data_IF_544529744466
#
_entry.id   IF_544529744466
#
_cell.length_a   1.000
_cell.length_b   1.000
_cell.length_c   1.000
_cell.angle_alpha   90.00
_cell.angle_beta   90.00
_cell.angle_gamma   90.00
#
_symmetry.space_group_name_H-M   'P 1'
#
loop_
_entity.id
_entity.type
_entity.pdbx_description
1 polymer ?
#
# COMPACT_ATOMS: atom_id res chain seq x y z
N UNK A 1 27.79 2.93 17.68
CA UNK A 1 26.74 2.00 18.12
C UNK A 1 26.44 1.45 17.61
N UNK A 2 26.02 -0.10 18.17
CA UNK A 2 26.03 -1.05 17.04
C UNK A 2 24.37 -1.34 16.32
N UNK A 3 24.40 -2.01 15.15
CA UNK A 3 23.99 -1.93 14.08
C UNK A 3 22.65 -2.64 14.68
N UNK A 4 22.14 -3.36 15.08
CA UNK A 4 21.12 -3.64 16.49
C UNK A 4 20.52 -2.64 17.33
N UNK A 5 21.37 -1.60 17.90
CA UNK A 5 20.70 -0.72 18.72
C UNK A 5 20.31 -0.13 18.10
N UNK A 6 20.59 0.69 16.31
CA UNK A 6 20.25 1.55 15.61
C UNK A 6 18.72 1.08 14.84
N UNK A 7 18.47 0.00 14.43
CA UNK A 7 17.40 -0.66 14.34
C UNK A 7 16.42 -0.82 14.85
N UNK A 8 16.80 -1.17 16.08
CA UNK A 8 15.65 -1.01 17.65
C UNK A 8 14.78 0.69 17.73
N UNK A 9 15.84 1.59 17.56
CA UNK A 9 15.55 2.95 17.60
C UNK A 9 14.67 3.55 16.15
N UNK A 10 15.29 3.02 15.11
CA UNK A 10 14.21 3.40 13.90
C UNK A 10 12.80 2.66 14.14
N UNK A 11 12.86 1.24 14.52
CA UNK A 11 11.31 1.00 14.52
C UNK A 11 10.52 1.79 15.69
N UNK A 12 10.89 2.05 16.90
CA UNK A 12 10.28 3.20 17.52
C UNK A 12 10.05 4.68 17.09
N UNK A 13 10.17 4.55 16.31
CA UNK A 13 10.37 6.22 15.73
C UNK A 13 9.59 5.63 13.56
N UNK A 14 9.32 4.79 13.40
CA UNK A 14 8.42 4.04 12.49
C UNK A 14 7.49 5.42 12.03
N UNK A 15 6.41 5.22 12.71
CA UNK A 15 5.28 6.81 12.47
C UNK A 15 5.99 7.85 11.95
N UNK A 16 7.20 8.64 11.77
CA UNK A 16 8.15 9.71 11.26
C UNK A 16 9.33 9.01 10.22
N UNK A 17 9.41 7.79 10.13
CA UNK A 17 10.59 7.47 9.24
C UNK A 17 9.78 7.21 7.96
N UNK A 18 8.73 7.15 7.43
CA UNK A 18 8.18 6.97 6.17
C UNK A 18 8.07 8.61 5.19
N UNK A 19 7.48 9.56 5.66
CA UNK A 19 7.80 10.59 5.59
C UNK A 19 8.99 11.87 5.61
N UNK A 20 9.49 11.20 6.29
CA UNK A 20 11.02 11.90 6.60
C UNK A 20 11.76 11.19 5.49
N UNK A 21 11.88 9.73 4.50
CA UNK A 21 12.27 9.45 4.00
C UNK A 21 11.95 9.58 2.46
N UNK A 22 10.67 9.96 2.59
CA UNK A 22 9.73 11.23 0.86
C UNK A 22 10.43 12.44 1.41
N UNK A 23 10.94 13.03 2.43
CA UNK A 23 11.46 14.84 2.14
C UNK A 23 12.37 14.65 1.71
N UNK A 24 13.51 13.39 2.48
CA UNK A 24 14.99 13.16 2.00
C UNK A 24 14.96 12.94 0.51
N UNK A 25 14.30 11.88 -0.28
CA UNK A 25 14.72 11.74 -1.79
C UNK A 25 14.07 12.90 -1.89
N UNK A 26 13.61 13.88 -1.97
CA UNK A 26 13.04 15.51 -2.27
C UNK A 26 14.21 15.98 -2.38
N UNK A 27 14.84 15.86 -1.26
CA UNK A 27 15.57 16.96 -0.62
C UNK A 27 17.13 16.72 -0.99
N UNK A 28 17.08 15.41 -1.41
CA UNK A 28 18.55 14.73 -1.83
C UNK A 28 18.22 13.69 -3.06
N UNK A 29 18.00 14.31 -4.80
CA UNK A 29 18.25 13.85 -5.56
C UNK A 29 19.13 12.49 -5.90
N UNK A 30 20.46 12.89 -6.06
CA UNK A 30 21.25 11.88 -6.38
C UNK A 30 21.05 10.45 -5.02
N UNK A 31 20.67 10.63 -4.20
CA UNK A 31 20.56 9.86 -3.11
C UNK A 31 18.75 8.99 -3.72
N UNK A 32 18.38 9.28 -4.22
CA UNK A 32 16.99 8.50 -4.70
C UNK A 32 17.17 7.97 -5.85
N UNK A 33 18.15 9.04 -6.65
CA UNK A 33 18.76 7.99 -7.80
C UNK A 33 19.88 6.90 -7.11
N UNK A 34 20.77 6.85 -6.46
CA UNK A 34 21.59 5.40 -5.98
C UNK A 34 20.69 4.47 -5.21
N UNK A 35 20.00 4.52 -4.65
CA UNK A 35 18.75 4.06 -4.14
C UNK A 35 17.83 3.18 -5.18
N UNK A 36 17.27 3.58 -6.12
CA UNK A 36 16.51 3.14 -7.41
C UNK A 36 16.18 1.85 -7.85
N UNK A 37 18.11 1.25 -7.89
CA UNK A 37 18.26 0.01 -8.36
C UNK A 37 17.77 -1.11 -6.98
N UNK A 38 17.48 -0.68 -5.96
CA UNK A 38 16.91 -1.34 -4.60
C UNK A 38 15.90 -1.25 -4.26
N UNK A 39 14.83 -0.84 -5.19
CA UNK A 39 13.55 -0.40 -5.05
C UNK A 39 12.51 -1.92 -5.33
N UNK A 40 13.21 -2.46 -5.93
CA UNK A 40 12.78 -3.88 -6.37
C UNK A 40 12.70 -4.92 -4.93
N UNK A 41 13.78 -4.91 -4.54
CA UNK A 41 14.71 -5.67 -3.20
C UNK A 41 13.45 -4.81 -2.50
N UNK A 42 13.71 -4.16 -1.88
CA UNK A 42 12.68 -3.11 -1.06
C UNK A 42 11.20 -3.42 -1.09
N UNK A 43 10.69 -3.54 -1.84
CA UNK A 43 9.17 -3.89 -2.05
C UNK A 43 9.22 -5.39 -1.64
N UNK A 44 10.17 -5.95 -2.50
CA UNK A 44 9.99 -7.69 -2.15
C UNK A 44 10.50 -8.09 -0.44
N UNK A 45 11.24 -7.36 0.04
CA UNK A 45 12.00 -7.51 1.18
C UNK A 45 10.49 -6.93 2.21
N UNK A 46 10.20 -6.03 2.66
CA UNK A 46 9.17 -5.15 2.98
C UNK A 46 7.96 -6.09 3.34
N UNK A 47 7.64 -6.82 1.93
CA UNK A 47 6.29 -8.20 1.97
C UNK A 47 6.91 -8.92 2.67
N UNK A 48 8.25 -9.37 2.64
CA UNK A 48 8.56 -10.66 3.42
C UNK A 48 8.81 -10.40 4.55
N UNK A 49 9.47 -9.14 4.91
CA UNK A 49 9.42 -9.04 6.84
C UNK A 49 8.31 -8.81 7.06
N UNK A 50 6.91 -8.33 6.09
CA UNK A 50 5.23 -8.91 6.99
C UNK A 50 4.80 -9.77 7.18
N UNK A 51 4.87 -10.72 5.88
CA UNK A 51 4.78 -11.66 5.91
C UNK A 51 5.72 -12.63 7.10
N UNK A 52 6.65 -12.30 7.34
CA UNK A 52 7.97 -13.06 8.54
C UNK A 52 7.08 -13.11 10.12
N UNK A 53 6.54 -11.93 10.03
CA UNK A 53 5.59 -11.10 11.19
C UNK A 53 4.06 -11.67 11.76
N UNK A 54 3.57 -11.96 10.18
CA UNK A 54 2.19 -12.30 10.26
C UNK A 54 1.71 -13.55 11.16
N UNK A 55 0.92 -13.76 12.37
CA UNK A 55 0.67 -14.75 12.64
C UNK A 55 -0.37 -15.39 11.51
N UNK A 56 0.22 -16.71 11.53
CA UNK A 56 -0.65 -17.49 10.45
C UNK A 56 -1.68 -18.37 11.47
N UNK A 57 -1.66 -18.51 12.74
CA UNK A 57 -3.20 -19.20 13.60
C UNK A 57 -4.58 -17.81 13.40
N UNK A 58 -3.85 -16.68 13.25
CA UNK A 58 -5.02 -15.44 13.73
C UNK A 58 -5.16 -15.78 12.02
N UNK A 59 -4.38 -15.27 11.16
CA UNK A 59 -4.86 -15.83 9.45
C UNK A 59 -6.19 -16.73 9.18
N UNK A 60 -5.86 -18.01 10.15
CA UNK A 60 -6.33 -19.12 9.49
C UNK A 60 -7.41 -18.85 10.37
N UNK A 61 -7.88 -18.83 11.32
CA UNK A 61 -9.28 -18.60 12.36
C UNK A 61 -9.85 -17.65 11.62
N UNK A 62 -9.30 -16.46 10.98
CA UNK A 62 -10.29 -15.19 10.27
C UNK A 62 -11.06 -15.83 8.88
N UNK A 63 -9.90 -17.49 8.56
CA UNK A 63 -10.55 -17.62 6.89
C UNK A 63 -11.20 -18.87 7.26
N UNK A 64 -11.84 -19.17 8.21
CA UNK A 64 -12.97 -19.70 9.22
C UNK A 64 -14.82 -18.66 9.19
N UNK A 65 -14.71 -17.20 8.82
CA UNK A 65 -15.79 -16.46 8.57
C UNK A 65 -15.37 -15.65 7.59
N UNK A 66 -15.40 -16.22 6.62
CA UNK A 66 -14.57 -15.27 4.67
C UNK A 66 -15.18 -14.47 4.62
N UNK A 67 -16.70 -14.56 5.01
CA UNK A 67 -17.62 -13.37 4.13
C UNK A 67 -17.27 -12.03 4.48
N UNK A 68 -16.82 -11.19 4.93
CA UNK A 68 -16.28 -9.82 5.36
C UNK A 68 -14.67 -9.49 5.07
N UNK A 69 -14.15 -10.23 5.08
CA UNK A 69 -12.76 -10.33 4.40
C UNK A 69 -12.75 -10.72 2.71
N UNK A 70 -13.75 -11.65 2.46
CA UNK A 70 -13.80 -11.72 1.28
C UNK A 70 -14.55 -10.39 0.35
N UNK A 71 -15.83 -9.77 1.09
CA UNK A 71 -16.34 -8.27 0.62
C UNK A 71 -15.51 -7.27 0.32
N UNK A 72 -14.54 -7.18 1.41
CA UNK A 72 -13.67 -6.50 1.20
C UNK A 72 -12.71 -6.55 0.25
N UNK A 73 -12.00 -7.83 0.57
CA UNK A 73 -11.28 -8.27 -1.26
C UNK A 73 -11.79 -7.86 -1.91
N UNK A 74 -13.66 -8.28 -2.61
CA UNK A 74 -14.18 -7.45 -3.81
C UNK A 74 -14.07 -6.35 -3.60
N UNK A 75 -14.06 -5.39 -2.85
CA UNK A 75 -14.45 -4.02 -3.12
C UNK A 75 -12.69 -3.33 -3.52
N UNK A 76 -11.50 -4.16 -2.78
CA UNK A 76 -9.99 -3.65 -3.14
C UNK A 76 -9.89 -3.80 -4.79
N UNK A 77 -10.60 -5.18 -4.74
CA UNK A 77 -9.37 -5.80 -5.93
C UNK A 77 -10.94 -5.56 -7.43
N UNK A 78 -12.13 -5.32 -7.32
CA UNK A 78 -12.92 -4.82 -8.73
C UNK A 78 -13.72 -3.82 -8.40
N UNK A 79 -14.41 -3.49 -7.48
CA UNK A 79 -15.15 -2.86 -7.26
C UNK A 79 -14.90 -1.56 -7.51
N UNK A 80 -13.89 -0.83 -6.72
CA UNK A 80 -13.19 0.26 -6.26
C UNK A 80 -12.35 0.43 -7.77
N UNK A 81 -11.38 -0.06 -8.13
CA UNK A 81 -10.92 0.00 -9.65
C UNK A 81 -11.73 0.32 -10.54
N UNK A 82 -12.78 -0.42 -10.66
CA UNK A 82 -13.83 -0.37 -11.46
C UNK A 82 -14.89 1.29 -11.62
N UNK A 83 -15.15 1.44 -10.45
CA UNK A 83 -15.37 2.83 -10.22
C UNK A 83 -14.83 3.62 -10.36
N UNK A 84 -13.54 3.85 -9.92
CA UNK A 84 -12.32 4.39 -10.20
C UNK A 84 -12.40 4.82 -11.58
N UNK A 85 -11.87 3.71 -12.74
CA UNK A 85 -12.27 3.97 -14.59
C UNK A 85 -13.76 5.04 -14.29
N UNK A 86 -14.91 4.33 -14.09
CA UNK A 86 -15.72 5.24 -14.27
C UNK A 86 -16.48 6.20 -13.96
N UNK A 87 -15.65 6.97 -13.17
CA UNK A 87 -15.75 8.30 -12.45
C UNK A 87 -14.44 9.47 -13.58
N UNK A 88 -13.30 8.37 -13.69
CA UNK A 88 -12.70 9.21 -14.10
C UNK A 88 -13.15 9.00 -15.87
N UNK A 89 -13.54 8.27 -16.27
CA UNK A 89 -14.11 8.35 -17.89
C UNK A 89 -15.32 9.41 -17.65
N UNK A 90 -16.40 9.68 -17.09
CA UNK A 90 -17.28 10.13 -16.90
C UNK A 90 -16.87 11.79 -16.44
N UNK A 91 -16.22 12.21 -15.90
CA UNK A 91 -15.24 13.34 -15.96
C UNK A 91 -14.41 13.96 -16.75
N UNK A 92 -14.18 13.08 -17.72
CA UNK A 92 -13.78 13.57 -18.94
C UNK A 92 -12.17 12.82 -19.16
N UNK A 93 -11.78 12.33 -17.74
CA UNK A 93 -9.86 12.43 -17.31
C UNK A 93 -8.95 11.57 -18.98
N UNK A 94 -8.45 12.22 -19.32
CA UNK A 94 -7.37 11.46 -20.36
C UNK A 94 -7.02 10.32 -20.07
N UNK A 95 -6.61 9.57 -21.06
CA UNK A 95 -6.22 7.91 -20.68
C UNK A 95 -5.32 7.83 -19.62
N UNK A 96 -4.41 8.95 -19.81
CA UNK A 96 -2.95 8.50 -19.02
C UNK A 96 -3.35 8.83 -17.49
N UNK A 97 -4.12 9.83 -17.03
CA UNK A 97 -4.76 10.03 -15.89
C UNK A 97 -5.54 9.02 -15.30
N UNK A 98 -6.48 8.75 -16.20
CA UNK A 98 -7.18 7.36 -15.89
C UNK A 98 -6.79 6.36 -15.09
N UNK A 99 -5.65 5.93 -16.42
CA UNK A 99 -4.11 4.81 -15.52
C UNK A 99 -4.09 4.77 -14.12
N UNK A 100 -3.32 6.21 -14.03
CA UNK A 100 -3.09 6.59 -12.45
C UNK A 100 -4.24 6.33 -11.38
N UNK A 101 -5.38 6.53 -11.54
CA UNK A 101 -6.32 6.36 -10.78
C UNK A 101 -6.24 4.91 -10.49
N UNK A 102 -7.02 4.04 -11.93
CA UNK A 102 -6.89 2.80 -11.84
C UNK A 102 -6.36 1.94 -11.32
N UNK A 103 -4.54 1.73 -11.55
CA UNK A 103 -3.86 1.53 -10.97
C UNK A 103 -3.90 1.49 -9.60
N UNK A 104 -3.85 2.68 -8.90
CA UNK A 104 -4.11 3.37 -7.45
C UNK A 104 -4.91 2.05 -6.84
N UNK A 105 -6.63 2.71 -7.37
CA UNK A 105 -7.26 1.78 -7.04
C UNK A 105 -7.92 0.39 -7.04
N UNK A 106 -6.73 -0.68 -7.85
CA UNK A 106 -6.36 -1.90 -8.16
C UNK A 106 -5.07 -2.50 -7.16
N UNK A 107 -4.27 -1.19 -6.42
CA UNK A 107 -3.27 -2.11 -5.97
C UNK A 107 -4.06 -2.67 -4.71
N UNK A 108 -3.25 -3.81 -4.18
CA UNK A 108 -4.03 -4.14 -2.60
C UNK A 108 -3.54 -3.31 -2.04
N UNK A 109 -3.99 -3.52 -0.61
CA UNK A 109 -3.23 -2.54 0.82
C UNK A 109 -1.94 -2.34 1.10
N UNK A 110 -1.15 -1.28 1.51
CA UNK A 110 0.21 -1.37 1.43
C UNK A 110 0.64 -2.48 2.78
N UNK A 111 1.52 -2.79 2.99
CA UNK A 111 2.18 -3.87 3.47
C UNK A 111 2.55 -3.40 5.09
N UNK A 112 2.24 -2.07 5.22
CA UNK A 112 2.29 -0.83 6.43
C UNK A 112 0.82 -0.65 6.99
N UNK A 113 -0.36 -1.64 5.93
CA UNK A 113 -1.58 -1.15 6.32
C UNK A 113 -2.22 -1.81 8.18
N UNK A 114 -1.58 -2.70 8.53
CA UNK A 114 -1.55 -3.51 9.68
C UNK A 114 -1.05 -2.66 11.28
N UNK A 115 0.03 -1.81 10.48
CA UNK A 115 0.20 -0.57 11.39
C UNK A 115 0.02 0.68 11.50
N UNK A 116 -0.41 1.06 10.40
CA UNK A 116 -1.35 2.27 10.16
C UNK A 116 -2.68 2.16 11.17
N UNK A 117 -3.40 0.61 11.15
CA UNK A 117 -4.34 0.39 12.20
C UNK A 117 -4.39 0.64 13.34
N UNK A 118 -3.23 -0.53 14.07
CA UNK A 118 -2.78 -0.36 15.14
C UNK A 118 -2.65 1.69 15.63
N UNK A 119 -1.95 1.90 15.09
CA UNK A 119 -1.75 3.48 15.62
C UNK A 119 -3.27 4.34 15.38
N UNK A 120 -3.89 3.90 14.96
CA UNK A 120 -4.92 4.71 15.69
C UNK A 120 -5.99 4.06 16.50
N UNK A 121 -5.47 2.60 16.78
CA UNK A 121 -6.05 2.39 18.16
C UNK A 121 -7.14 1.02 17.50
N UNK A 122 -7.03 0.38 16.09
CA UNK A 122 -7.66 -0.30 15.30
C UNK A 122 -7.09 -1.85 15.55
N UNK A 123 -7.71 -2.88 15.76
CA UNK A 123 -7.54 -4.08 14.90
C UNK A 123 -6.53 -4.28 14.08
N UNK A 124 -5.30 -4.86 13.67
CA UNK A 124 -4.22 -4.75 12.54
C UNK A 124 -4.78 -5.97 12.03
N UNK A 125 -5.73 -6.92 12.49
CA UNK A 125 -5.92 -8.35 11.71
C UNK A 125 -6.01 -8.24 10.66
N UNK A 126 -7.38 -7.29 10.36
CA UNK A 126 -7.90 -7.75 9.07
C UNK A 126 -7.28 -6.90 7.99
N UNK A 127 -6.86 -5.67 8.22
CA UNK A 127 -5.78 -4.95 7.16
C UNK A 127 -4.33 -5.97 7.06
N UNK A 128 -4.21 -7.40 7.79
CA UNK A 128 -3.15 -7.86 7.58
C UNK A 128 -3.87 -9.11 6.61
N UNK A 129 -4.76 -9.65 7.21
CA UNK A 129 -5.65 -10.49 6.39
C UNK A 129 -5.88 -10.38 4.94
N UNK A 130 -6.93 -8.82 5.33
CA UNK A 130 -6.92 -8.06 3.52
C UNK A 130 -5.62 -8.07 2.60
N UNK A 131 -4.44 -7.51 3.17
CA UNK A 131 -3.50 -7.12 2.46
C UNK A 131 -2.63 -8.59 1.77
N UNK A 132 -2.71 -9.89 2.78
CA UNK A 132 -2.50 -10.79 2.29
C UNK A 132 -3.25 -11.44 1.18
N UNK A 133 -4.42 -11.36 1.25
CA UNK A 133 -5.34 -11.99 0.60
C UNK A 133 -5.46 -11.60 -1.11
N UNK A 134 -5.20 -10.39 -0.99
CA UNK A 134 -5.66 -9.07 -2.23
C UNK A 134 -4.54 -9.10 -3.06
N UNK A 135 -3.24 -9.00 -1.62
CA UNK A 135 -2.03 -9.56 -2.81
C UNK A 135 -1.60 -10.65 -3.68
N UNK A 136 -2.01 -11.72 -2.88
CA UNK A 136 -2.53 -13.12 -3.52
C UNK A 136 -3.13 -13.12 -4.81
N UNK A 137 -4.31 -12.85 -4.30
CA UNK A 137 -5.22 -12.30 -5.86
C UNK A 137 -4.87 -10.98 -7.21
N UNK A 138 -3.92 -10.68 -6.58
CA UNK A 138 -3.39 -9.30 -7.13
C UNK A 138 -3.22 -10.12 -9.35
N UNK A 139 -2.68 -10.92 -9.49
CA UNK A 139 -2.10 -11.37 -10.82
C UNK A 139 -3.49 -11.26 -11.66
N UNK A 140 -4.36 -12.27 -10.93
CA UNK A 140 -5.64 -12.31 -11.56
C UNK A 140 -6.93 -11.24 -11.84
N UNK A 141 -7.00 -10.21 -10.80
CA UNK A 141 -7.20 -9.13 -10.47
C UNK A 141 -6.99 -7.73 -11.34
N UNK A 142 -5.34 -7.74 -11.38
CA UNK A 142 -4.80 -6.51 -11.61
C UNK A 142 -4.89 -6.98 -13.75
N UNK A 143 -4.76 -8.31 -14.18
CA UNK A 143 -4.32 -8.86 -15.66
C UNK A 143 -5.76 -8.48 -15.84
N UNK A 144 -6.93 -9.07 -15.46
CA UNK A 144 -8.32 -8.69 -16.08
C UNK A 144 -9.09 -7.45 -15.92
N UNK A 145 -8.67 -6.93 -14.79
CA UNK A 145 -8.43 -4.93 -15.06
C UNK A 145 -7.73 -4.39 -16.07
N UNK A 146 -6.84 -4.72 -16.24
CA UNK A 146 -5.83 -4.27 -17.11
C UNK A 146 -6.46 -4.40 -19.05
N UNK A 147 -6.45 -5.55 -19.07
CA UNK A 147 -7.04 -6.31 -19.84
C UNK A 147 -8.30 -5.65 -20.58
N UNK A 148 -9.31 -5.50 -19.86
CA UNK A 148 -10.78 -4.74 -19.78
C UNK A 148 -10.85 -3.29 -19.81
N UNK A 149 -9.91 -2.53 -18.90
CA UNK A 149 -10.41 -1.07 -18.53
C UNK A 149 -9.14 -0.28 -19.13
N UNK A 150 -8.05 -0.65 -19.30
CA UNK A 150 -6.35 0.00 -19.88
C UNK A 150 -6.37 -0.19 -21.39
N UNK A 151 -6.85 -1.19 -22.56
CA UNK A 151 -7.00 -1.18 -23.73
C UNK A 151 -6.03 0.03 -24.73
N UNK A 152 -6.44 1.34 -24.41
CA UNK A 152 -6.19 2.57 -24.66
C UNK A 152 -5.33 2.65 -23.93
N UNK A 153 -4.03 2.45 -23.09
CA UNK A 153 -3.01 3.34 -22.90
C UNK A 153 -1.71 2.63 -23.23
N UNK A 154 -2.01 2.34 -24.66
CA UNK A 154 -0.72 1.98 -25.45
C UNK A 154 -0.13 1.02 -25.44
N UNK A 155 -0.39 -0.23 -24.56
CA UNK A 155 0.59 -1.55 -24.44
C UNK A 155 -0.20 -2.52 -24.98
N UNK A 156 0.49 -2.65 -25.93
CA UNK A 156 0.07 -4.43 -26.66
C UNK A 156 0.96 -5.10 -25.49
N UNK A 157 0.37 -5.49 -23.97
CA UNK A 157 0.49 -6.07 -22.95
C UNK A 157 0.35 -7.36 -23.49
N UNK A 158 1.25 -8.33 -23.76
CA UNK A 158 1.44 -9.92 -23.55
C UNK A 158 0.45 -10.10 -22.47
N UNK A 159 -1.29 -10.48 -21.90
CA UNK A 159 -1.46 -10.47 -21.30
C UNK A 159 -0.60 -11.97 -20.20
N UNK A 160 -0.43 -12.92 -20.72
CA UNK A 160 0.11 -13.58 -19.87
C UNK A 160 1.79 -13.77 -19.46
N UNK A 161 2.32 -12.63 -20.24
CA UNK A 161 3.79 -12.26 -19.74
C UNK A 161 3.27 -11.42 -18.33
N UNK A 162 2.56 -10.72 -18.74
CA UNK A 162 2.42 -9.48 -17.73
C UNK A 162 1.59 -10.21 -16.75
N UNK A 163 0.92 -11.21 -16.37
CA UNK A 163 -0.08 -12.61 -15.46
C UNK A 163 1.61 -12.72 -14.76
N UNK A 164 2.57 -13.25 -15.22
CA UNK A 164 3.75 -14.22 -15.01
C UNK A 164 4.85 -13.19 -14.15
N UNK A 165 4.21 -11.98 -14.52
CA UNK A 165 5.71 -11.17 -13.93
C UNK A 165 4.89 -10.62 -12.83
N UNK A 166 3.60 -10.63 -12.95
CA UNK A 166 2.90 -10.19 -11.44
C UNK A 166 2.65 -11.08 -10.58
N UNK A 167 2.76 -12.19 -11.12
CA UNK A 167 2.76 -13.63 -10.26
C UNK A 167 4.04 -13.63 -9.47
N UNK A 168 5.27 -13.71 -10.40
CA UNK A 168 6.10 -13.82 -10.05
C UNK A 168 6.71 -12.89 -8.81
N UNK A 169 6.46 -11.72 -9.00
CA UNK A 169 6.63 -10.78 -8.11
C UNK A 169 5.93 -10.76 -6.87
N UNK A 170 4.72 -11.20 -6.53
CA UNK A 170 3.86 -11.92 -5.89
C UNK A 170 4.79 -12.72 -5.03
N UNK A 171 4.76 -13.63 -5.95
CA UNK A 171 4.98 -14.78 -5.01
C UNK A 171 6.24 -14.86 -4.28
N UNK A 172 7.56 -14.11 -5.13
CA UNK A 172 9.12 -13.99 -4.45
C UNK A 172 8.71 -13.76 -2.54
N UNK A 173 7.97 -13.14 -2.39
CA UNK A 173 8.15 -12.70 -0.67
C UNK A 173 7.47 -13.13 -0.04
N UNK A 174 6.33 -14.54 -0.48
CA UNK A 174 5.91 -15.31 0.52
C UNK A 174 7.03 -17.08 0.38
N UNK A 175 7.38 -17.34 -1.20
CA UNK A 175 8.81 -17.67 -0.94
C UNK A 175 9.43 -17.65 0.09
N UNK A 176 10.26 -16.59 0.28
CA UNK A 176 11.50 -15.87 0.88
C UNK A 176 11.20 -16.03 2.38
N UNK A 177 9.30 -15.63 2.63
CA UNK A 177 8.98 -15.71 4.20
C UNK A 177 9.01 -17.17 4.31
N UNK A 178 8.49 -18.07 3.31
CA UNK A 178 8.05 -19.53 4.19
C UNK A 178 10.24 -19.82 4.23
N UNK A 179 10.83 -19.74 3.15
CA UNK A 179 11.73 -20.48 3.16
C UNK A 179 13.02 -19.89 4.85
N UNK A 180 12.95 -18.78 4.77
CA UNK A 180 13.38 -17.99 6.17
C UNK A 180 12.82 -19.01 7.52
N UNK A 181 11.41 -18.97 7.38
CA UNK A 181 10.96 -19.38 8.74
C UNK A 181 11.44 -20.71 8.79
N UNK A 182 11.26 -21.62 8.00
CA UNK A 182 11.62 -23.12 7.98
C UNK A 182 13.02 -23.06 7.99
N UNK A 183 13.95 -21.84 7.48
CA UNK A 183 15.69 -22.16 7.63
C UNK A 183 15.96 -21.89 9.42
N UNK A 184 14.92 -20.46 9.81
CA UNK A 184 15.87 -19.89 10.65
C UNK A 184 14.91 -20.50 12.28
N UNK A 185 13.49 -21.33 12.36
CA UNK A 185 12.41 -21.67 13.09
C UNK A 185 11.69 -20.43 13.29
N UNK A 186 10.52 -20.81 13.33
CA UNK A 186 9.43 -19.61 13.93
C UNK A 186 9.80 -19.06 15.48
N UNK A 187 9.98 -20.14 16.18
CA UNK A 187 10.77 -19.83 17.90
C UNK A 187 11.58 -18.85 18.21
N UNK A 188 12.87 -18.74 16.40
CA UNK A 188 14.04 -18.09 16.76
C UNK A 188 13.57 -16.58 15.80
N UNK A 189 12.25 -16.86 15.35
CA UNK A 189 11.84 -15.47 14.38
C UNK A 189 11.36 -14.36 15.50
N UNK A 190 10.25 -15.34 16.03
CA UNK A 190 9.37 -14.60 17.12
C UNK A 190 10.35 -13.87 18.41
N UNK A 191 11.67 -14.21 18.90
CA UNK A 191 12.30 -14.08 19.57
C UNK A 191 12.50 -12.32 19.52
N UNK A 192 13.00 -12.25 18.02
CA UNK A 192 13.87 -11.29 16.99
C UNK A 192 12.43 -10.43 16.50
N UNK A 193 11.38 -10.19 16.75
CA UNK A 193 10.45 -9.75 16.09
C UNK A 193 10.66 -7.88 15.99
N UNK A 194 11.43 -7.75 17.10
CA UNK A 194 11.81 -6.21 16.95
C UNK A 194 12.95 -5.87 16.15
N UNK A 195 13.77 -6.91 16.05
CA UNK A 195 14.86 -6.45 15.05
C UNK A 195 14.09 -6.98 13.55
N UNK A 196 13.21 -7.64 13.01
CA UNK A 196 12.38 -8.06 12.07
C UNK A 196 11.82 -6.62 11.33
N UNK A 197 11.02 -6.02 12.93
CA UNK A 197 10.22 -4.30 13.12
C UNK A 197 11.57 -3.52 12.06
N UNK A 198 12.66 -3.49 12.69
CA UNK A 198 14.06 -2.67 12.03
C UNK A 198 13.98 -2.63 10.79
N UNK A 199 14.65 -4.33 10.42
CA UNK A 199 14.96 -4.45 9.14
C UNK A 199 13.64 -3.59 8.29
N UNK A 200 12.16 -3.97 9.00
CA UNK A 200 11.11 -3.54 7.77
C UNK A 200 11.17 -2.03 7.76
N UNK A 201 11.64 -1.43 8.41
CA UNK A 201 11.55 0.39 8.87
C UNK A 201 12.99 0.67 7.76
N UNK A 202 13.83 -0.07 7.73
CA UNK A 202 14.94 0.26 7.04
C UNK A 202 15.14 0.09 5.24
N UNK A 203 13.95 -0.77 4.83
CA UNK A 203 14.02 -1.41 3.93
C UNK A 203 12.65 -0.38 3.22
N UNK A 204 11.70 0.25 4.11
CA UNK A 204 10.71 1.03 4.20
C UNK A 204 11.20 2.78 3.71
N UNK A 205 12.64 2.77 4.54
CA UNK A 205 12.98 3.89 4.16
C UNK A 205 13.85 3.96 3.02
N UNK A 206 14.54 2.71 2.34
CA UNK A 206 15.15 2.93 1.43
C UNK A 206 13.73 3.00 0.17
N UNK A 207 12.97 2.26 0.16
CA UNK A 207 11.81 2.73 -0.58
C UNK A 207 11.41 3.69 -0.76
N UNK A 208 11.25 4.71 -0.06
CA UNK A 208 10.47 5.99 0.62
C UNK A 208 11.51 7.09 -0.55
N UNK A 209 12.46 6.76 -0.16
CA UNK A 209 13.68 7.18 -0.85
C UNK A 209 13.99 7.77 -2.24
N UNK A 210 13.98 6.06 -2.83
CA UNK A 210 14.38 5.20 -3.93
C UNK A 210 12.82 5.85 -4.80
N UNK A 211 11.73 6.05 -4.48
CA UNK A 211 10.24 6.02 -4.90
C UNK A 211 10.55 7.62 -5.64
N UNK A 212 11.60 8.41 -4.69
CA UNK A 212 11.62 9.81 -5.16
C UNK A 212 12.18 10.24 -6.27
N UNK A 213 13.06 9.21 -7.04
CA UNK A 213 13.80 9.85 -8.33
C UNK A 213 13.30 10.66 -9.33
N UNK A 214 13.39 10.95 -10.05
CA UNK A 214 13.07 12.03 -11.32
C UNK A 214 11.86 13.33 -10.77
N UNK A 215 11.04 12.92 -8.91
CA UNK A 215 10.54 13.55 -8.82
C UNK A 215 10.60 15.61 -8.60
N UNK A 216 12.01 15.66 -7.46
CA UNK A 216 12.49 16.75 -7.49
C UNK A 216 12.90 17.60 -8.69
N UNK A 217 13.50 16.75 -9.69
CA UNK A 217 13.79 17.10 -11.66
C UNK A 217 12.69 18.00 -11.90
N UNK A 218 11.51 16.93 -12.29
CA UNK A 218 10.12 17.40 -12.51
C UNK A 218 9.61 18.61 -11.69
N UNK A 219 9.71 18.59 -10.45
CA UNK A 219 9.47 19.59 -9.50
C UNK A 219 9.62 21.20 -10.34
N UNK A 220 11.24 21.14 -10.59
CA UNK A 220 12.23 22.35 -10.36
C UNK A 220 11.66 22.52 -12.44
N UNK A 221 11.43 21.65 -13.17
CA UNK A 221 11.20 22.19 -14.48
C UNK A 221 9.43 22.53 -14.57
N UNK A 222 8.71 21.38 -14.32
CA UNK A 222 7.25 21.47 -14.86
C UNK A 222 6.29 21.55 -13.03
N UNK A 223 6.40 22.86 -12.41
CA UNK A 223 5.67 22.22 -11.08
C UNK A 223 4.51 22.22 -11.21
N UNK A 224 3.85 23.22 -12.13
CA UNK A 224 2.23 22.56 -11.75
C UNK A 224 1.93 21.43 -12.60
N UNK A 225 2.25 20.84 -13.31
CA UNK A 225 2.15 19.07 -13.12
C UNK A 225 2.43 18.26 -12.19
N UNK A 226 3.80 18.45 -11.59
CA UNK A 226 3.43 17.90 -10.11
C UNK A 226 2.54 18.06 -9.21
N UNK A 227 2.16 19.52 -9.14
CA UNK A 227 1.04 19.94 -8.50
C UNK A 227 -0.24 19.65 -8.86
N UNK A 228 -0.43 18.81 -10.03
CA UNK A 228 -1.71 18.05 -10.34
C UNK A 228 -1.70 16.91 -9.69
N UNK A 229 -0.49 16.33 -9.74
CA UNK A 229 -0.39 14.63 -9.94
C UNK A 229 -0.52 14.55 -8.40
N UNK A 230 0.11 15.62 -7.34
CA UNK A 230 -0.13 16.03 -5.75
C UNK A 230 -1.68 15.72 -5.65
N UNK A 231 -2.66 16.97 -6.27
CA UNK A 231 -4.16 17.17 -6.11
C UNK A 231 -4.47 16.28 -6.51
N UNK A 232 -4.49 15.21 -7.36
CA UNK A 232 -4.93 13.86 -7.99
C UNK A 232 -4.73 13.11 -6.96
N UNK A 233 -3.63 12.66 -6.84
CA UNK A 233 -3.01 11.82 -5.45
C UNK A 233 -3.93 12.17 -4.27
N UNK A 234 -3.80 13.25 -3.50
CA UNK A 234 -4.64 13.65 -2.16
C UNK A 234 -6.31 13.59 -2.42
N UNK A 235 -6.63 13.85 -3.97
CA UNK A 235 -8.14 13.41 -4.07
C UNK A 235 -8.87 11.68 -4.44
N UNK A 236 -7.26 11.00 -4.78
CA UNK A 236 -8.06 9.64 -4.98
C UNK A 236 -7.79 8.88 -3.63
N UNK A 237 -6.98 9.63 -2.81
CA UNK A 237 -6.33 8.91 -1.64
C UNK A 237 -7.86 8.82 -0.53
N UNK A 238 -7.87 10.11 -0.65
CA UNK A 238 -9.46 10.67 0.27
C UNK A 238 -10.70 10.10 0.11
N UNK A 239 -10.84 9.83 -1.86
CA UNK A 239 -12.07 9.00 -1.76
C UNK A 239 -11.80 7.89 -1.75
N UNK A 240 -10.88 7.18 -1.89
CA UNK A 240 -10.92 5.58 -1.60
C UNK A 240 -10.86 5.29 -0.13
N UNK A 241 -10.45 6.57 0.84
CA UNK A 241 -10.33 6.11 1.88
C UNK A 241 -12.19 6.40 2.29
N UNK A 242 -12.65 7.38 1.77
CA UNK A 242 -14.58 7.59 2.44
C UNK A 242 -15.05 6.34 2.00
N UNK A 243 -14.67 6.15 0.63
CA UNK A 243 -15.57 5.03 -0.23
C UNK A 243 -15.32 3.45 0.97
N UNK A 244 -14.09 3.29 1.16
CA UNK A 244 -14.08 2.49 1.99
C UNK A 244 -15.30 2.66 3.28
N UNK A 245 -15.01 3.52 4.21
CA UNK A 245 -15.31 3.92 4.98
C UNK A 245 -16.94 3.61 4.80
N UNK A 246 -17.47 4.29 3.55
CA UNK A 246 -18.65 4.40 3.33
C UNK A 246 -19.92 3.09 3.13
N UNK A 247 -19.01 2.56 2.21
CA UNK A 247 -19.39 0.70 2.20
C UNK A 247 -19.50 -0.31 3.15
N UNK A 248 -18.70 -0.22 3.75
CA UNK A 248 -18.70 -0.90 5.58
C UNK A 248 -19.05 -0.35 6.22
N UNK A 249 -19.59 1.27 6.51
CA UNK A 249 -20.32 1.49 7.97
C UNK A 249 -21.20 0.81 8.67
N UNK A 250 -22.05 0.05 8.05
CA UNK A 250 -22.87 -0.99 8.57
C UNK A 250 -22.49 -2.33 9.20
N UNK A 251 -21.57 -2.54 8.74
CA UNK A 251 -20.59 -4.00 9.59
C UNK A 251 -19.91 -3.19 11.10
N UNK A 252 -19.92 -2.53 11.17
CA UNK A 252 -19.72 -1.70 12.76
C UNK A 252 -18.24 -0.77 11.82
N UNK A 253 -18.16 0.22 12.85
CA UNK A 253 -17.40 1.37 13.38
C UNK A 253 -15.67 0.75 12.93
N UNK A 254 -15.46 -0.27 13.72
CA UNK A 254 -14.02 -0.61 13.95
C UNK A 254 -13.99 -1.33 12.19
N UNK A 255 -14.63 -1.95 11.76
CA UNK A 255 -14.69 -2.48 10.31
C UNK A 255 -14.71 -1.30 9.49
N UNK A 256 -15.57 -0.34 9.22
CA UNK A 256 -15.72 0.74 8.56
C UNK A 256 -14.51 1.27 8.72
N UNK A 257 -13.98 1.38 9.63
CA UNK A 257 -12.15 2.46 9.63
C UNK A 257 -10.78 1.72 8.94
N UNK A 258 -11.23 0.32 9.12
CA UNK A 258 -10.12 -0.46 8.55
C UNK A 258 -10.20 -0.94 7.23
N UNK A 259 -11.81 -0.88 6.56
CA UNK A 259 -12.14 -1.25 5.48
C UNK A 259 -11.13 0.74 4.42
N UNK A 260 -11.39 1.37 5.52
CA UNK A 260 -11.01 3.09 4.77
C UNK A 260 -9.93 2.68 4.69
N UNK A 261 -8.89 2.62 5.84
CA UNK A 261 -7.31 2.34 5.80
C UNK A 261 -7.34 1.52 4.84
N UNK A 262 -7.76 0.53 4.13
CA UNK A 262 -7.15 -0.33 3.47
C UNK A 262 -7.11 -0.05 2.20
N UNK A 263 -8.50 1.02 1.89
CA UNK A 263 -9.02 1.38 0.52
C UNK A 263 -7.47 2.34 0.08
N UNK A 264 -7.29 3.55 0.86
CA UNK A 264 -6.73 4.13 0.84
C UNK A 264 -5.54 4.47 1.10
N UNK A 265 -5.11 3.15 1.96
CA UNK A 265 -3.61 3.14 2.07
C UNK A 265 -3.06 2.19 0.56
N UNK A 266 -2.88 2.61 -0.25
CA UNK A 266 -2.65 1.18 -1.58
C UNK A 266 -1.35 1.16 -1.31
N UNK A 267 -0.88 -0.45 -2.01
CA UNK A 267 0.75 -0.66 -2.40
C UNK A 267 1.20 -0.09 -3.93
N UNK A 268 1.67 0.93 -3.43
CA UNK A 268 1.77 1.76 -5.29
C UNK A 268 3.37 1.38 -5.53
N UNK A 269 3.64 1.02 -4.51
CA UNK A 269 5.19 0.39 -4.89
C UNK A 269 5.23 -0.72 -5.33
N UNK A 270 4.20 -1.77 -5.14
CA UNK A 270 4.21 -3.09 -5.54
C UNK A 270 3.67 -2.90 -7.00
N UNK A 271 2.64 -1.61 -7.20
CA UNK A 271 1.96 -1.29 -8.64
C UNK A 271 3.34 -1.38 -9.79
N UNK A 272 4.05 0.29 -8.82
CA UNK A 272 5.10 0.40 -9.66
C UNK A 272 6.35 -0.46 -10.17
N UNK A 273 6.70 -1.86 -9.47
CA UNK A 273 7.47 -3.20 -9.34
C UNK A 273 6.35 -4.01 -11.00
N UNK A 274 5.30 -4.10 -10.25
CA UNK A 274 4.81 -5.36 -11.24
C UNK A 274 4.48 -4.32 -12.75
N UNK A 275 4.33 -3.12 -12.86
CA UNK A 275 4.23 -2.71 -14.04
C UNK A 275 5.24 -2.60 -14.87
N UNK A 276 6.81 -2.84 -14.11
CA UNK A 276 7.89 -2.44 -14.57
C UNK A 276 8.36 -1.86 -15.82
N UNK A 277 7.68 0.02 -15.59
CA UNK A 277 7.83 1.51 -16.56
C UNK A 277 7.22 1.06 -17.34
N UNK A 278 6.40 0.19 -17.83
CA UNK A 278 4.72 -0.29 -18.89
C UNK A 278 4.05 0.85 -18.64
N UNK A 279 3.59 1.60 -17.55
CA UNK A 279 2.47 2.31 -16.92
C UNK A 279 2.77 3.53 -17.06
N UNK A 280 4.59 3.85 -17.84
CA UNK A 280 4.93 5.26 -18.39
C UNK A 280 5.51 6.12 -17.24
N UNK A 281 6.07 7.14 -17.18
CA UNK A 281 6.95 8.09 -16.45
C UNK A 281 5.88 8.52 -15.41
N UNK A 282 4.95 9.17 -16.08
CA UNK A 282 3.98 9.88 -15.29
C UNK A 282 3.26 8.85 -14.14
N UNK A 283 3.57 7.96 -14.25
CA UNK A 283 3.05 6.25 -13.01
C UNK A 283 3.88 6.56 -11.90
N UNK A 284 4.95 6.55 -12.57
CA UNK A 284 6.23 6.58 -11.89
C UNK A 284 6.31 7.66 -10.54
N UNK A 285 6.33 8.85 -11.53
CA UNK A 285 6.05 9.63 -10.47
C UNK A 285 5.01 10.16 -9.92
N UNK A 286 4.05 9.41 -10.12
CA UNK A 286 2.40 9.41 -9.13
C UNK A 286 3.20 8.39 -7.83
N UNK A 287 2.97 7.30 -8.34
CA UNK A 287 3.45 6.23 -7.28
C UNK A 287 4.58 7.04 -6.54
N UNK A 288 5.51 7.90 -6.60
CA UNK A 288 6.69 8.55 -5.79
C UNK A 288 5.63 9.66 -4.83
N UNK A 289 4.63 10.54 -5.69
CA UNK A 289 3.79 11.42 -4.71
C UNK A 289 2.52 11.14 -4.03
N UNK A 290 2.22 10.07 -4.26
CA UNK A 290 1.10 9.06 -3.60
C UNK A 290 1.44 9.25 -2.06
N UNK A 291 2.77 8.48 -3.02
CA UNK A 291 3.48 8.24 -0.83
C UNK A 291 2.74 9.14 -0.01
N UNK A 292 2.77 10.83 -0.10
CA UNK A 292 2.57 12.08 0.85
C UNK A 292 1.14 11.79 1.63
N UNK A 293 0.26 11.91 0.42
CA UNK A 293 -1.14 11.63 1.12
C UNK A 293 -1.33 10.31 1.99
N UNK A 294 -0.82 9.02 1.62
CA UNK A 294 -0.80 7.91 2.34
C UNK A 294 -0.56 8.15 3.49
N UNK A 295 0.72 8.18 3.52
CA UNK A 295 1.67 8.47 4.75
C UNK A 295 1.50 9.41 6.00
N UNK A 296 0.45 10.34 5.76
CA UNK A 296 0.06 11.26 6.44
C UNK A 296 -1.81 10.62 6.86
N UNK A 297 -2.01 9.48 6.22
CA UNK A 297 -3.49 9.08 6.63
C UNK A 297 -4.13 8.86 7.62
N UNK A 298 -3.02 8.23 8.23
CA UNK A 298 -3.12 7.97 9.50
C UNK A 298 -3.50 8.60 10.81
N UNK A 299 -2.87 9.92 10.60
CA UNK A 299 -2.78 10.69 11.69
C UNK A 299 -4.17 12.03 11.05
N UNK A 300 -4.52 11.61 9.51
CA UNK A 300 -5.67 12.79 9.54
C UNK A 300 -7.50 11.93 10.13
N UNK A 301 -6.76 10.54 9.88
CA UNK A 301 -8.12 9.45 10.17
C UNK A 301 -8.25 9.41 11.97
N UNK A 302 -7.77 9.38 12.33
CA UNK A 302 -7.43 9.46 14.07
C UNK A 302 -8.21 10.10 14.92
N UNK A 303 -8.67 11.19 14.53
CA UNK A 303 -9.25 12.14 15.36
C UNK A 303 -10.86 11.86 14.60
N UNK A 304 -11.08 11.42 13.69
CA UNK A 304 -12.25 11.27 13.49
C UNK A 304 -12.84 9.62 13.82
N UNK A 305 -11.98 8.81 13.73
CA UNK A 305 -12.09 7.47 14.41
C UNK A 305 -12.37 7.77 15.72
N UNK A 306 -11.82 8.51 16.67
CA UNK A 306 -11.81 8.48 17.88
C UNK A 306 -13.09 9.11 18.52
N UNK A 307 -13.63 10.15 17.32
CA UNK A 307 -14.91 11.07 17.50
C UNK A 307 -15.91 10.20 17.38
N UNK A 308 -15.71 9.02 16.34
CA UNK A 308 -17.20 8.39 16.03
C UNK A 308 -17.05 7.19 17.02
N UNK A 309 -16.18 6.54 17.50
CA UNK A 309 -16.50 5.41 18.86
C UNK A 309 -16.39 6.49 20.19
N UNK A 310 -16.46 7.47 20.25
CA UNK A 310 -17.54 8.14 21.75
C UNK A 310 -18.68 8.60 21.16
N UNK A 311 -18.94 8.71 20.12
CA UNK A 311 -20.73 8.78 20.22
C UNK A 311 -21.46 7.65 19.53
N UNK A 312 -20.74 6.33 19.78
CA UNK A 312 -21.69 5.02 19.54
C UNK A 312 -22.17 5.52 20.88
N UNK A 313 -23.11 4.02 20.30
CA UNK A 313 -24.14 3.43 21.37
C UNK A 313 -23.99 3.26 23.24
N UNK A 314 -22.72 2.89 23.13
CA UNK A 314 -21.79 2.50 24.56
C UNK A 314 -21.67 4.05 25.36
N UNK A 315 -22.07 5.21 25.18
CA UNK A 315 -21.85 6.26 25.66
C UNK A 315 -22.69 7.29 26.21
N UNK A 316 -23.58 6.87 25.89
CA UNK A 316 -25.02 7.33 26.05
C UNK A 316 -25.71 7.17 27.34
N UNK A 317 -25.22 7.05 28.49
CA UNK A 317 -25.36 6.20 29.74
C UNK A 317 -24.29 7.02 30.89
N UNK A 318 -24.01 7.96 30.88
CA UNK A 318 -23.32 8.43 32.34
C UNK A 318 -24.31 9.76 32.68
#
# INVERSE_FOLDING_TARGET
>A
MSPTHALRLLGRQARWALPAGVFAGVAVPPLATALRPLLTAAVIGTLTAALLRLDWGRLAEAMRRPALPAAIGAWQLVASPVLAWAAAALAGFAPETRLLLVLQAAAPPIGSAAVFAMIVGLDGILAVIGTVVTTLLLPLSLTVLVALLLPQAGVQVDLAAFFVRVALLVAAPFALAWALRRGLGAVRLARHDELLGGVNVALLLVFAIAVMDGVTARLSSEPAYIAKLLWLACLATAALHLAGYAVFRRAGITTAYSAALMSGNRNMGLMLVVTAGTAGDAFSLYVGIAQIPMYFAPLLLEPFLRRSLRQGPGHRGS
#
